data_IF_069309807880
#
_entry.id   IF_069309807880
#
_cell.length_a   1.000
_cell.length_b   1.000
_cell.length_c   1.000
_cell.angle_alpha   90.00
_cell.angle_beta   90.00
_cell.angle_gamma   90.00
#
_symmetry.space_group_name_H-M   'P 1'
#
loop_
_entity.id
_entity.type
_entity.pdbx_description
1 polymer ?
#
# COMPACT_ATOMS: atom_id res chain seq x y z
N UNK A 1 -5.68 -26.77 58.38
CA UNK A 1 -4.72 -27.08 56.78
C UNK A 1 -6.02 -27.67 55.63
N UNK A 2 -5.65 -27.73 54.52
CA UNK A 2 -7.04 -27.43 53.25
C UNK A 2 -7.18 -28.76 53.13
N UNK A 3 -8.79 -28.89 52.62
CA UNK A 3 -9.18 -30.17 51.82
C UNK A 3 -10.44 -29.90 51.22
N UNK A 4 -10.37 -28.96 49.88
CA UNK A 4 -10.97 -28.80 49.17
C UNK A 4 -11.94 -29.64 48.43
N UNK A 5 -13.75 -29.66 48.66
CA UNK A 5 -14.15 -30.39 47.60
C UNK A 5 -15.36 -30.03 47.25
N UNK A 6 -15.78 -29.79 45.79
CA UNK A 6 -16.64 -29.52 44.99
C UNK A 6 -17.65 -27.99 45.01
N UNK A 7 -16.92 -27.33 44.01
CA UNK A 7 -17.84 -26.61 42.78
C UNK A 7 -18.07 -27.05 41.64
N UNK A 8 -19.27 -27.98 41.69
CA UNK A 8 -19.26 -28.14 39.53
C UNK A 8 -19.61 -27.35 39.47
N UNK A 9 -18.77 -26.33 38.34
CA UNK A 9 -19.03 -25.44 37.11
C UNK A 9 -20.06 -26.28 36.26
N UNK A 10 -21.32 -25.29 36.24
CA UNK A 10 -22.48 -25.01 35.04
C UNK A 10 -22.07 -25.33 34.04
N UNK A 11 -22.17 -25.96 33.35
CA UNK A 11 -22.03 -25.84 31.46
C UNK A 11 -22.41 -24.19 31.53
N UNK A 12 -21.25 -23.64 30.35
CA UNK A 12 -21.75 -22.03 30.01
C UNK A 12 -22.62 -22.42 29.04
N UNK A 13 -23.55 -21.63 29.33
CA UNK A 13 -24.27 -20.60 29.18
C UNK A 13 -23.25 -20.05 27.23
N UNK A 14 -24.75 -20.80 26.23
CA UNK A 14 -24.06 -20.22 25.02
C UNK A 14 -24.35 -18.46 25.19
N UNK A 15 -23.02 -17.98 24.64
CA UNK A 15 -22.66 -17.23 24.61
C UNK A 15 -23.28 -16.45 23.02
N UNK A 16 -24.76 -16.51 23.32
CA UNK A 16 -25.99 -15.90 21.98
C UNK A 16 -24.69 -14.65 21.54
N UNK A 17 -24.19 -15.06 20.35
CA UNK A 17 -23.57 -14.02 19.40
C UNK A 17 -24.54 -12.73 18.85
N UNK A 18 -24.43 -11.54 19.84
CA UNK A 18 -25.59 -10.38 19.42
C UNK A 18 -25.69 -10.27 17.89
N UNK A 19 -26.72 -10.13 17.90
CA UNK A 19 -27.50 -10.02 16.35
C UNK A 19 -26.67 -9.16 15.56
N UNK A 20 -25.87 -9.67 14.46
CA UNK A 20 -24.97 -8.62 13.69
C UNK A 20 -25.80 -7.16 13.12
N UNK A 21 -25.48 -6.28 13.04
CA UNK A 21 -26.14 -5.11 13.07
C UNK A 21 -25.89 -5.41 11.86
N UNK A 22 -27.15 -4.35 10.93
CA UNK A 22 -27.11 -4.58 9.56
C UNK A 22 -27.41 -3.04 8.97
N UNK A 23 -26.50 -2.69 8.40
CA UNK A 23 -26.93 -1.19 7.39
C UNK A 23 -27.84 -1.46 6.24
N UNK A 24 -28.30 -0.32 5.68
CA UNK A 24 -29.56 -0.61 4.92
C UNK A 24 -28.93 -0.09 3.47
N UNK A 25 -28.06 1.21 3.86
CA UNK A 25 -27.41 1.84 2.99
C UNK A 25 -26.61 2.43 3.17
N UNK A 26 -25.23 2.14 2.29
CA UNK A 26 -23.54 2.65 2.44
C UNK A 26 -23.54 4.06 2.04
N UNK A 27 -24.71 4.81 1.44
CA UNK A 27 -24.40 6.51 0.95
C UNK A 27 -25.09 7.47 2.16
N UNK A 28 -25.74 6.81 3.47
CA UNK A 28 -26.14 6.74 4.19
C UNK A 28 -24.32 6.91 5.42
N UNK A 29 -23.61 6.64 5.19
CA UNK A 29 -22.37 6.75 6.26
C UNK A 29 -21.83 8.02 6.13
N UNK A 30 -21.76 8.69 6.72
CA UNK A 30 -21.15 9.84 7.23
C UNK A 30 -19.52 10.27 7.62
N UNK A 31 -18.47 10.69 6.83
CA UNK A 31 -17.41 10.48 7.98
C UNK A 31 -16.95 11.54 8.90
N UNK A 32 -17.15 11.05 9.86
CA UNK A 32 -17.24 12.06 11.20
C UNK A 32 -16.55 13.82 11.12
N UNK A 33 -14.77 13.20 10.77
CA UNK A 33 -14.41 14.20 11.01
C UNK A 33 -14.16 15.33 9.91
N UNK A 34 -14.86 15.43 8.64
CA UNK A 34 -14.89 16.34 7.26
C UNK A 34 -16.29 16.20 6.96
N UNK A 35 -17.29 15.74 7.74
CA UNK A 35 -18.81 15.64 7.37
C UNK A 35 -19.24 14.73 6.11
N UNK A 36 -18.25 14.44 5.00
CA UNK A 36 -18.27 14.33 3.85
C UNK A 36 -19.29 12.44 3.97
N UNK A 37 -20.27 12.18 2.84
CA UNK A 37 -19.95 11.03 2.71
C UNK A 37 -19.45 10.15 1.58
N UNK A 38 -19.15 9.07 2.27
CA UNK A 38 -17.83 8.33 1.65
C UNK A 38 -17.80 8.17 0.30
N UNK A 39 -19.32 8.77 -0.89
CA UNK A 39 -18.99 8.67 -2.15
C UNK A 39 -17.54 10.07 -2.55
N UNK A 40 -18.75 11.17 -1.54
CA UNK A 40 -17.36 12.61 -1.49
C UNK A 40 -16.11 12.21 -1.33
N UNK A 41 -15.90 11.38 -0.22
CA UNK A 41 -14.45 11.25 0.05
C UNK A 41 -13.81 10.53 -0.74
N UNK A 42 -14.48 9.48 -1.59
CA UNK A 42 -13.57 9.08 -2.61
C UNK A 42 -13.58 10.25 -3.73
N UNK A 43 -14.26 10.84 -3.90
CA UNK A 43 -13.99 11.81 -4.87
C UNK A 43 -12.83 12.64 -4.66
N UNK A 44 -12.84 13.10 -3.72
CA UNK A 44 -11.68 14.28 -3.04
C UNK A 44 -10.67 13.70 -2.83
N UNK A 45 -10.69 12.26 -2.99
CA UNK A 45 -8.91 11.26 -2.68
C UNK A 45 -8.56 11.27 -4.28
N UNK A 46 -9.39 11.74 -5.13
CA UNK A 46 -9.31 11.40 -6.70
C UNK A 46 -8.95 12.69 -6.87
N UNK A 47 -9.01 13.85 -6.56
CA UNK A 47 -8.94 15.01 -6.63
C UNK A 47 -7.94 15.40 -6.17
N UNK A 48 -7.36 14.87 -4.76
CA UNK A 48 -5.60 14.82 -4.41
C UNK A 48 -4.71 14.40 -5.54
N UNK A 49 -5.09 13.51 -6.03
CA UNK A 49 -4.22 12.64 -6.75
C UNK A 49 -3.68 13.22 -8.24
N UNK A 50 -4.56 14.01 -8.79
CA UNK A 50 -4.24 14.83 -9.44
C UNK A 50 -3.42 15.62 -9.56
N UNK A 51 -3.00 16.47 -8.22
CA UNK A 51 -2.32 17.26 -7.99
C UNK A 51 -0.57 16.60 -7.63
N UNK A 52 -0.53 15.25 -7.03
CA UNK A 52 0.53 14.51 -6.71
C UNK A 52 1.33 14.12 -7.58
N UNK A 53 2.84 13.84 -7.45
CA UNK A 53 3.39 13.74 -8.61
C UNK A 53 3.37 12.85 -9.78
N UNK A 54 3.21 12.93 -10.62
CA UNK A 54 3.04 12.03 -11.77
C UNK A 54 3.67 10.53 -11.71
N UNK A 55 4.67 10.32 -11.09
CA UNK A 55 5.49 9.59 -10.83
C UNK A 55 4.65 8.50 -9.78
N UNK A 56 3.80 8.78 -9.12
CA UNK A 56 3.15 8.02 -8.00
C UNK A 56 1.73 7.94 -8.30
N UNK A 57 1.17 8.52 -9.02
CA UNK A 57 -0.09 8.52 -9.81
C UNK A 57 -0.51 7.11 -10.34
N UNK A 58 0.16 6.13 -11.00
CA UNK A 58 -0.44 5.09 -10.98
C UNK A 58 -0.72 4.19 -10.12
N UNK A 59 0.12 4.02 -9.12
CA UNK A 59 0.23 2.87 -7.88
C UNK A 59 -0.71 3.36 -7.17
N UNK A 60 -0.84 4.52 -7.03
CA UNK A 60 -2.08 5.17 -6.04
C UNK A 60 -3.16 5.05 -6.46
N UNK A 61 -3.44 5.52 -7.74
CA UNK A 61 -4.73 5.31 -8.59
C UNK A 61 -5.42 3.72 -9.07
N UNK A 62 -4.26 2.67 -8.46
CA UNK A 62 -4.68 1.23 -8.47
C UNK A 62 -5.30 1.22 -6.76
N UNK A 63 -5.05 1.46 -6.49
CA UNK A 63 -5.46 1.42 -4.60
C UNK A 63 -6.97 2.27 -5.05
N UNK A 64 -6.91 3.17 -5.46
CA UNK A 64 -8.80 3.71 -5.54
C UNK A 64 -9.51 3.07 -6.52
N UNK A 65 -8.73 2.56 -7.27
CA UNK A 65 -9.57 1.66 -8.34
C UNK A 65 -10.83 0.77 -7.51
N UNK A 66 -9.47 -0.26 -6.90
CA UNK A 66 -10.19 -0.93 -5.72
C UNK A 66 -10.91 -0.81 -4.88
N UNK A 67 -10.78 0.77 -4.05
CA UNK A 67 -11.59 1.43 -3.12
C UNK A 67 -13.41 1.59 -3.88
N UNK A 68 -13.23 1.87 -5.21
CA UNK A 68 -14.82 2.71 -5.84
C UNK A 68 -15.19 1.19 -6.45
N UNK A 69 -14.07 -0.19 -6.69
CA UNK A 69 -14.55 -1.04 -7.27
C UNK A 69 -15.98 -1.93 -5.79
N UNK A 70 -14.98 -1.85 -4.65
CA UNK A 70 -15.75 -2.44 -3.16
C UNK A 70 -16.81 -1.60 -3.08
N UNK A 71 -16.52 0.13 -2.70
CA UNK A 71 -17.71 0.66 -3.05
C UNK A 71 -19.02 0.73 -4.07
N UNK A 72 -18.88 -0.09 -4.90
CA UNK A 72 -19.51 -0.15 -5.67
C UNK A 72 -20.48 -1.63 -5.55
N UNK A 73 -19.41 -2.46 -5.48
CA UNK A 73 -20.31 -3.61 -4.66
C UNK A 73 -20.93 -3.36 -3.60
N UNK A 74 -20.61 -2.78 -2.98
CA UNK A 74 -21.80 -2.47 -1.25
C UNK A 74 -22.98 -1.63 -1.75
N UNK A 75 -23.29 -0.60 -2.45
CA UNK A 75 -23.72 0.46 -2.90
C UNK A 75 -24.71 -0.78 -3.82
N UNK A 76 -24.22 -1.26 -4.51
CA UNK A 76 -25.43 -2.33 -5.33
C UNK A 76 -25.38 -3.61 -4.95
N UNK A 77 -25.11 -3.84 -3.15
CA UNK A 77 -25.47 -4.85 -2.47
C UNK A 77 -26.94 -5.77 -2.83
N UNK A 78 -27.59 -6.86 -3.61
CA UNK A 78 -28.58 -7.10 -2.84
C UNK A 78 -29.39 -7.63 -1.52
N UNK A 79 -28.17 -8.33 -0.69
CA UNK A 79 -28.63 -8.35 0.43
C UNK A 79 -27.77 -7.43 1.42
N UNK A 80 -28.46 -7.58 2.52
CA UNK A 80 -28.53 -6.58 3.92
C UNK A 80 -27.02 -6.44 4.31
N UNK A 81 -26.53 -5.20 4.19
CA UNK A 81 -24.98 -4.95 4.53
C UNK A 81 -24.43 -5.04 6.31
N UNK A 82 -23.35 -6.21 6.47
CA UNK A 82 -23.15 -6.03 7.74
C UNK A 82 -22.39 -4.61 8.29
N UNK A 83 -22.78 -4.03 9.41
CA UNK A 83 -22.34 -2.61 9.91
C UNK A 83 -21.25 -2.73 10.15
N UNK A 84 -20.78 -3.93 10.48
CA UNK A 84 -19.10 -4.15 10.80
C UNK A 84 -18.26 -3.99 9.30
N UNK A 85 -18.45 -5.01 8.37
CA UNK A 85 -17.69 -4.67 6.98
C UNK A 85 -18.16 -3.50 6.16
N UNK A 86 -18.74 -2.52 6.87
CA UNK A 86 -19.22 -0.89 6.21
C UNK A 86 -18.05 -0.22 7.26
N UNK A 87 -18.23 -0.54 8.32
CA UNK A 87 -17.28 0.61 8.94
C UNK A 87 -16.03 0.13 8.87
N UNK A 88 -15.17 -0.86 8.83
CA UNK A 88 -14.07 -1.74 8.44
C UNK A 88 -13.15 -1.06 7.28
N UNK A 89 -14.16 -1.13 6.11
CA UNK A 89 -14.09 -0.40 4.83
C UNK A 89 -13.61 1.26 5.05
N UNK A 90 -15.12 1.85 5.69
CA UNK A 90 -14.76 3.14 5.88
C UNK A 90 -13.64 3.71 6.87
N UNK A 91 -13.21 2.51 7.41
CA UNK A 91 -11.95 2.75 7.59
C UNK A 91 -10.71 2.81 7.47
N UNK A 92 -10.65 2.06 6.13
CA UNK A 92 -9.64 1.93 4.95
C UNK A 92 -9.64 3.01 4.21
N UNK A 93 -11.05 3.66 3.85
CA UNK A 93 -10.52 4.56 2.69
C UNK A 93 -10.34 6.03 3.59
N UNK A 94 -10.56 5.97 4.92
CA UNK A 94 -10.38 7.00 5.78
C UNK A 94 -8.39 7.17 6.25
N UNK A 95 -8.17 6.07 5.89
CA UNK A 95 -6.82 5.94 6.15
C UNK A 95 -5.93 5.89 5.02
N UNK A 96 -6.60 5.68 3.91
CA UNK A 96 -5.92 6.37 2.72
C UNK A 96 -5.81 7.58 2.49
N UNK A 97 -7.10 8.00 2.68
CA UNK A 97 -7.24 9.59 2.42
C UNK A 97 -6.03 9.99 3.48
N UNK A 98 -5.71 10.35 4.44
CA UNK A 98 -4.79 10.59 5.27
C UNK A 98 -3.54 10.50 4.65
N UNK A 99 -3.35 9.25 4.04
CA UNK A 99 -1.89 8.74 3.18
C UNK A 99 -1.80 9.73 2.32
N UNK A 100 -2.66 10.02 1.63
CA UNK A 100 -2.91 10.69 -0.09
C UNK A 100 -2.75 12.11 0.40
N UNK A 101 -3.44 12.68 1.69
CA UNK A 101 -3.25 13.67 1.83
C UNK A 101 -1.91 13.92 2.22
N UNK A 102 -1.50 13.74 3.23
CA UNK A 102 0.12 13.56 3.80
C UNK A 102 1.03 13.59 2.68
N UNK A 103 0.97 13.18 1.67
CA UNK A 103 1.81 13.03 0.08
C UNK A 103 1.47 14.15 -0.81
N UNK A 104 0.72 14.91 -0.43
CA UNK A 104 0.55 15.77 -1.01
C UNK A 104 0.87 17.17 -0.46
N UNK A 105 0.85 17.48 0.24
CA UNK A 105 1.61 18.29 1.59
C UNK A 105 3.22 18.14 1.41
N UNK A 106 3.41 16.77 1.06
CA UNK A 106 4.97 16.41 1.06
C UNK A 106 5.69 16.72 -0.81
N UNK A 107 4.60 16.74 -1.10
CA UNK A 107 5.31 16.92 -2.35
C UNK A 107 5.81 18.29 -3.00
N UNK A 108 5.78 19.17 -2.16
CA UNK A 108 6.23 20.74 -2.65
C UNK A 108 7.46 21.23 -2.15
N UNK A 109 8.52 19.50 -1.63
CA UNK A 109 9.60 19.88 -1.45
C UNK A 109 10.94 19.02 -2.18
N UNK A 110 11.94 20.33 -2.69
CA UNK A 110 12.79 20.19 -3.67
C UNK A 110 13.86 19.27 -3.01
N UNK A 111 13.51 17.75 -3.48
CA UNK A 111 14.20 16.90 -2.55
C UNK A 111 14.98 16.32 -3.78
N UNK A 112 16.47 15.65 -3.30
CA UNK A 112 17.68 14.86 -4.07
C UNK A 112 17.34 13.56 -4.36
N UNK A 113 17.24 13.11 -5.60
CA UNK A 113 17.42 11.97 -6.53
C UNK A 113 17.35 10.66 -5.82
N UNK A 114 18.27 10.67 -4.74
CA UNK A 114 18.42 9.82 -3.46
C UNK A 114 17.47 9.49 -2.47
N UNK A 115 16.84 11.07 -1.96
CA UNK A 115 15.57 11.58 -1.22
C UNK A 115 13.96 10.93 -1.72
N UNK A 116 14.04 11.42 -2.74
CA UNK A 116 13.52 10.95 -3.95
C UNK A 116 12.68 8.92 -3.89
N UNK A 117 13.77 8.55 -3.92
CA UNK A 117 14.09 7.08 -4.51
C UNK A 117 13.45 7.01 -3.35
N UNK A 118 14.01 6.85 -1.84
CA UNK A 118 13.67 6.87 -0.73
C UNK A 118 11.93 6.99 -0.33
N UNK A 119 11.46 8.20 -0.39
CA UNK A 119 10.01 8.37 -0.73
C UNK A 119 9.17 7.39 -1.42
N UNK A 120 9.89 7.41 -3.00
CA UNK A 120 9.02 6.31 -3.78
C UNK A 120 8.97 4.77 -3.37
N UNK A 121 9.97 4.45 -2.49
CA UNK A 121 9.91 3.02 -2.09
C UNK A 121 8.60 3.02 -0.68
N UNK A 122 8.99 3.91 0.32
CA UNK A 122 7.96 4.38 1.18
C UNK A 122 6.46 3.96 0.85
N UNK A 123 5.90 5.00 -0.37
CA UNK A 123 5.02 5.39 -0.90
C UNK A 123 4.68 4.02 -1.83
N UNK A 124 5.35 2.80 -2.27
CA UNK A 124 4.91 1.70 -2.50
C UNK A 124 4.49 0.67 -1.25
N UNK A 125 5.09 0.57 -0.63
CA UNK A 125 5.31 -0.41 0.59
C UNK A 125 3.78 0.22 1.29
N UNK A 126 3.71 1.70 1.23
CA UNK A 126 2.17 1.68 2.24
C UNK A 126 0.82 1.36 1.31
N UNK A 127 0.92 1.57 -0.41
CA UNK A 127 0.24 1.00 -1.15
C UNK A 127 0.15 -0.81 -1.49
N UNK A 128 0.70 -0.97 -1.05
CA UNK A 128 0.96 -2.25 -0.83
C UNK A 128 0.44 -3.24 0.47
N UNK A 129 0.76 -2.60 1.55
CA UNK A 129 0.18 -2.89 2.31
C UNK A 129 -1.70 -2.33 2.66
N UNK A 130 -1.82 -0.99 1.72
CA UNK A 130 -3.26 -1.10 1.62
C UNK A 130 -3.68 -1.98 1.02
N UNK A 131 -3.23 -2.83 -0.03
CA UNK A 131 -4.07 -3.38 -1.43
C UNK A 131 -4.21 -5.11 -0.49
N UNK A 132 -3.31 -5.36 0.56
CA UNK A 132 -3.43 -6.46 1.57
C UNK A 132 -4.80 -6.37 2.80
N UNK A 133 -4.64 -4.82 2.95
CA UNK A 133 -5.83 -4.70 4.23
C UNK A 133 -7.11 -4.83 2.96
N UNK A 134 -7.03 -4.55 1.55
CA UNK A 134 -8.60 -4.77 0.90
C UNK A 134 -8.73 -6.07 0.96
N UNK A 135 -7.59 -7.16 0.83
CA UNK A 135 -7.78 -8.43 -0.06
C UNK A 135 -8.08 -9.17 1.31
N UNK A 136 -7.92 -8.53 2.52
CA UNK A 136 -8.26 -8.90 3.89
C UNK A 136 -9.90 -8.51 4.33
N UNK A 137 -10.02 -7.46 3.71
CA UNK A 137 -11.99 -7.10 4.08
C UNK A 137 -12.41 -8.15 2.97
N UNK A 138 -12.47 -8.10 1.44
CA UNK A 138 -12.77 -8.97 0.55
C UNK A 138 -12.99 -10.41 1.56
N UNK A 139 -11.94 -10.89 1.41
CA UNK A 139 -11.74 -12.34 2.31
C UNK A 139 -12.91 -12.40 3.18
N UNK A 140 -12.45 -11.48 4.49
CA UNK A 140 -13.22 -11.56 5.42
C UNK A 140 -14.88 -11.19 5.46
N UNK A 141 -15.53 -10.68 4.47
CA UNK A 141 -16.98 -10.39 4.46
C UNK A 141 -17.56 -10.93 4.03
N UNK A 142 -17.36 -12.39 2.82
CA UNK A 142 -18.31 -13.46 2.23
C UNK A 142 -19.17 -12.96 1.35
N UNK A 143 -19.68 -10.93 1.43
CA UNK A 143 -20.36 -10.80 0.32
C UNK A 143 -19.39 -10.17 -0.89
N UNK A 144 -18.59 -9.82 -0.24
CA UNK A 144 -17.90 -9.03 -1.70
C UNK A 144 -16.98 -9.92 -2.35
N UNK A 145 -16.96 -9.53 -4.24
CA UNK A 145 -15.90 -10.65 -4.59
C UNK A 145 -14.73 -9.96 -5.37
N UNK A 146 -13.48 -10.90 -5.12
CA UNK A 146 -12.41 -10.51 -5.79
C UNK A 146 -12.32 -10.66 -7.12
N UNK A 147 -13.71 -11.08 -8.13
CA UNK A 147 -13.41 -11.33 -9.43
C UNK A 147 -12.75 -10.33 -10.25
N UNK A 148 -13.07 -8.98 -10.22
CA UNK A 148 -12.88 -7.88 -10.60
C UNK A 148 -11.58 -7.99 -11.04
N UNK A 149 -11.03 -7.34 -12.48
CA UNK A 149 -9.24 -7.25 -12.59
C UNK A 149 -8.45 -6.82 -12.08
N UNK A 150 -9.03 -5.50 -11.22
CA UNK A 150 -8.45 -4.33 -10.22
C UNK A 150 -8.24 -5.35 -8.74
N UNK A 151 -8.86 -6.30 -8.34
CA UNK A 151 -8.01 -6.96 -7.49
C UNK A 151 -6.79 -8.39 -7.58
N UNK A 152 -6.43 -7.76 -8.69
CA UNK A 152 -5.01 -8.85 -9.26
C UNK A 152 -3.85 -8.07 -8.95
N UNK A 153 -3.51 -7.27 -8.26
CA UNK A 153 -2.40 -6.34 -8.34
C UNK A 153 -1.36 -7.12 -7.68
N UNK A 154 -0.99 -8.20 -7.65
CA UNK A 154 0.06 -8.79 -7.18
C UNK A 154 1.12 -8.84 -8.24
N UNK A 155 0.19 -9.22 -9.29
CA UNK A 155 0.95 -9.21 -10.44
C UNK A 155 1.94 -8.27 -11.11
N UNK A 156 1.04 -6.97 -10.80
CA UNK A 156 1.42 -5.66 -11.16
C UNK A 156 2.88 -5.08 -10.43
N UNK A 157 2.88 -5.74 -8.75
CA UNK A 157 4.04 -5.49 -7.89
C UNK A 157 4.88 -6.21 -7.94
N UNK A 158 4.59 -7.94 -8.15
CA UNK A 158 6.07 -8.36 -8.99
C UNK A 158 6.23 -7.79 -10.18
N UNK A 159 5.92 -7.46 -10.81
CA UNK A 159 6.28 -7.06 -12.13
C UNK A 159 7.67 -5.62 -11.42
N UNK A 160 7.12 -4.74 -10.85
CA UNK A 160 7.42 -3.27 -10.40
C UNK A 160 8.88 -4.23 -9.63
N UNK A 161 8.73 -4.91 -8.80
CA UNK A 161 9.74 -5.38 -8.20
C UNK A 161 10.95 -6.39 -9.01
N UNK A 162 10.51 -6.60 -9.47
CA UNK A 162 11.39 -7.42 -10.78
C UNK A 162 12.33 -6.50 -11.47
N UNK A 163 11.28 -5.24 -12.02
CA UNK A 163 12.28 -4.47 -12.78
C UNK A 163 12.99 -3.62 -11.73
N UNK A 164 12.74 -3.09 -10.39
CA UNK A 164 13.47 -3.26 -9.34
C UNK A 164 15.18 -3.74 -9.57
N UNK A 165 14.55 -4.15 -8.93
CA UNK A 165 15.87 -5.74 -8.59
C UNK A 165 16.95 -5.39 -9.91
N UNK A 166 16.09 -5.68 -11.21
CA UNK A 166 17.28 -5.47 -12.62
C UNK A 166 17.84 -4.02 -12.73
N UNK A 167 16.98 -2.66 -12.51
CA UNK A 167 17.67 -1.47 -12.42
C UNK A 167 18.85 -1.64 -11.26
N UNK A 168 18.94 -2.49 -10.27
CA UNK A 168 19.80 -2.27 -8.56
C UNK A 168 20.65 -3.39 -9.50
N UNK A 169 20.55 -3.98 -10.26
CA UNK A 169 21.63 -4.78 -10.47
C UNK A 169 22.58 -4.38 -11.63
N UNK A 170 21.76 -4.10 -12.57
CA UNK A 170 22.39 -2.93 -13.74
C UNK A 170 23.43 -1.73 -13.02
N UNK A 171 23.21 -1.38 -12.12
CA UNK A 171 23.63 0.30 -11.67
C UNK A 171 24.89 -0.60 -10.96
N UNK A 172 24.85 -1.24 -10.36
CA UNK A 172 26.30 -2.02 -9.67
C UNK A 172 27.11 -2.73 -10.99
N UNK A 173 26.66 -3.56 -11.70
CA UNK A 173 27.70 -3.69 -13.13
C UNK A 173 28.19 -2.82 -13.68
N UNK A 174 27.53 -1.85 -13.95
CA UNK A 174 28.17 -0.26 -14.76
C UNK A 174 29.26 -0.01 -13.52
N UNK A 175 29.04 0.48 -12.69
CA UNK A 175 29.83 0.70 -11.71
C UNK A 175 31.23 0.05 -11.45
N UNK A 176 31.29 -1.24 -11.08
CA UNK A 176 32.31 -2.42 -11.70
C UNK A 176 33.20 -2.07 -12.44
N UNK A 177 32.15 -1.93 -13.42
CA UNK A 177 32.78 -1.77 -15.23
C UNK A 177 33.60 -0.38 -15.44
N UNK A 178 32.43 0.69 -14.44
CA UNK A 178 33.69 2.21 -14.92
C UNK A 178 34.67 2.00 -13.87
N UNK A 179 35.02 1.68 -12.62
CA UNK A 179 36.11 1.58 -11.59
C UNK A 179 36.91 0.29 -12.88
N UNK A 180 36.68 -0.57 -12.74
CA UNK A 180 37.72 -1.43 -13.73
C UNK A 180 38.30 -0.98 -14.96
N UNK A 181 37.42 -0.09 -15.70
CA UNK A 181 38.44 0.64 -16.41
C UNK A 181 38.74 2.10 -16.52
N UNK A 182 38.20 2.80 -15.29
CA UNK A 182 39.45 3.87 -14.87
C UNK A 182 40.64 3.27 -14.39
N UNK A 183 40.55 2.26 -13.85
CA UNK A 183 41.64 1.52 -13.05
C UNK A 183 42.61 0.64 -14.14
N UNK A 184 42.32 0.02 -15.20
CA UNK A 184 43.08 -0.30 -16.39
C UNK A 184 43.77 1.18 -17.28
N UNK A 185 42.90 2.30 -16.88
CA UNK A 185 43.56 3.53 -17.46
C UNK A 185 44.95 3.93 -16.94
N UNK A 186 44.05 4.11 -15.55
CA UNK A 186 45.81 4.72 -14.53
C UNK A 186 47.22 3.63 -14.29
N UNK A 187 46.76 2.38 -14.95
CA UNK A 187 48.24 1.59 -15.46
C UNK A 187 48.61 1.53 -16.47
N UNK A 188 47.96 1.82 -17.59
CA UNK A 188 48.42 2.31 -18.69
C UNK A 188 48.91 3.76 -19.19
N UNK A 189 49.08 4.73 -18.06
CA UNK A 189 49.53 5.44 -17.87
C UNK A 189 50.92 5.45 -16.89
N UNK A 190 50.94 4.58 -16.24
CA UNK A 190 51.84 4.11 -15.36
C UNK A 190 53.64 3.80 -15.38
N UNK A 191 53.68 2.90 -16.97
CA UNK A 191 54.87 2.35 -17.54
C UNK A 191 55.56 3.52 -18.68
N UNK A 192 55.31 4.86 -18.15
CA UNK A 192 56.84 5.41 -18.90
C UNK A 192 57.61 6.45 -18.06
N UNK A 193 58.22 5.80 -17.01
CA UNK A 193 58.53 6.74 -15.91
C UNK A 193 60.07 6.10 -15.11
N UNK A 194 60.07 4.72 -15.52
CA UNK A 194 61.56 4.20 -14.88
C UNK A 194 62.45 3.31 -15.53
N UNK A 195 63.42 4.23 -15.86
CA UNK A 195 64.72 3.44 -16.64
C UNK A 195 66.09 4.68 -16.67
N UNK A 196 66.58 5.39 -15.72
CA UNK A 196 67.76 5.71 -15.65
C UNK A 196 68.70 4.56 -14.64
N UNK A 197 70.34 4.74 -15.43
CA UNK A 197 71.27 4.33 -14.83
C UNK A 197 71.01 2.35 -14.86
N UNK A 198 71.85 1.80 -15.28
CA UNK A 198 73.12 1.32 -15.45
C UNK A 198 74.27 0.75 -16.35
N UNK A 199 75.23 0.84 -16.55
CA UNK A 199 76.45 1.31 -17.57
C UNK A 199 76.81 2.41 -18.35
#
# INVERSE_FOLDING_TARGET
MNGLAHAREAPGTPVEKAPATVLEDVNAVIYPSSGLKLKGLLAEIEEELKEISAQFQDDNRRVVKRLLDIYYQLENSAEPLLAAIVEDFVGLVQSYHIQVSRQLENSNFSASDVMMSSVALTVADRNESMHHLLDELIWNSGCLSSKSAVHQWQEHSRKKARLRSQKMMGTTKCSYSSVLRMGLSVLRTGESGWTRMWL
#
